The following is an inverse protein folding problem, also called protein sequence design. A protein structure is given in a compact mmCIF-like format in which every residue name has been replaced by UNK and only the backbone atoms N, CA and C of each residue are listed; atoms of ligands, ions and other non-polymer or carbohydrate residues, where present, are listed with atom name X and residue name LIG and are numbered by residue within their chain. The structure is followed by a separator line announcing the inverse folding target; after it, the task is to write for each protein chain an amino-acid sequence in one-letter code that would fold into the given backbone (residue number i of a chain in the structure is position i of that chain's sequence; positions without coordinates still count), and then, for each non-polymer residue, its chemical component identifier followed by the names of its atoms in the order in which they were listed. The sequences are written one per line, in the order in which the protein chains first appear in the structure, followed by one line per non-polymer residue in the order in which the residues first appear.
data_IF_278616261949
#
_entry.id   IF_278616261949
#
_cell.length_a   1.000
_cell.length_b   1.000
_cell.length_c   1.000
_cell.angle_alpha   90.00
_cell.angle_beta   90.00
_cell.angle_gamma   90.00
#
_symmetry.space_group_name_H-M   'P 1'
#
loop_
_entity.id
_entity.type
_entity.pdbx_description
1 polymer ?
#
# COMPACT_ATOMS: atom_id res chain seq x y z
N UNK A 1 -18.44 -25.33 -15.52
CA UNK A 1 -17.70 -26.49 -14.09
C UNK A 1 -17.79 -27.58 -14.95
N UNK A 2 -15.86 -27.89 -14.90
CA UNK A 2 -15.41 -29.07 -15.55
C UNK A 2 -16.27 -29.82 -15.12
N UNK A 3 -17.05 -31.05 -16.28
CA UNK A 3 -17.15 -32.34 -16.00
C UNK A 3 -16.15 -33.20 -15.13
N UNK A 4 -16.39 -34.55 -14.40
CA UNK A 4 -15.74 -34.98 -13.58
C UNK A 4 -15.11 -36.33 -14.60
N UNK A 5 -13.80 -36.69 -14.38
CA UNK A 5 -14.04 -38.41 -14.97
C UNK A 5 -15.29 -39.16 -15.19
N UNK A 6 -16.12 -39.51 -14.35
CA UNK A 6 -16.96 -40.17 -14.02
C UNK A 6 -18.27 -39.50 -15.06
N UNK A 7 -18.28 -38.30 -15.08
CA UNK A 7 -19.68 -37.67 -15.71
C UNK A 7 -19.11 -37.71 -17.37
N UNK A 8 -17.32 -37.75 -17.63
CA UNK A 8 -16.95 -37.89 -18.74
C UNK A 8 -17.28 -39.15 -19.58
N UNK A 9 -16.63 -40.11 -18.70
CA UNK A 9 -17.26 -41.55 -19.27
C UNK A 9 -18.66 -42.08 -19.29
N UNK A 10 -19.57 -41.33 -18.70
CA UNK A 10 -20.57 -41.51 -18.72
C UNK A 10 -21.67 -41.34 -19.81
N UNK A 11 -20.83 -40.28 -20.20
CA UNK A 11 -21.19 -39.04 -21.64
C UNK A 11 -21.22 -40.32 -22.49
N UNK A 12 -19.69 -40.54 -22.79
CA UNK A 12 -18.75 -41.05 -23.81
C UNK A 12 -19.97 -42.80 -23.80
N UNK A 13 -20.50 -43.33 -22.90
CA UNK A 13 -21.03 -44.63 -22.95
C UNK A 13 -22.01 -44.69 -23.05
N UNK A 14 -23.15 -43.36 -22.77
CA UNK A 14 -24.24 -43.06 -23.24
C UNK A 14 -24.19 -42.67 -25.16
N UNK A 15 -23.17 -42.04 -25.27
CA UNK A 15 -23.53 -41.70 -26.98
C UNK A 15 -22.98 -42.95 -27.65
N UNK A 16 -22.30 -44.29 -27.15
CA UNK A 16 -22.04 -44.99 -27.24
C UNK A 16 -23.85 -46.22 -27.47
N UNK A 17 -24.54 -46.26 -26.51
CA UNK A 17 -25.12 -46.50 -26.45
C UNK A 17 -26.94 -45.86 -27.37
N UNK A 18 -26.47 -44.77 -27.74
CA UNK A 18 -27.70 -43.81 -28.50
C UNK A 18 -27.49 -44.38 -29.90
N UNK A 19 -25.87 -44.64 -30.09
CA UNK A 19 -25.55 -45.25 -31.66
C UNK A 19 -25.78 -46.59 -32.10
N UNK A 20 -25.58 -47.74 -30.66
CA UNK A 20 -26.00 -49.02 -30.57
C UNK A 20 -26.83 -49.75 -29.52
N UNK A 21 -27.98 -49.48 -29.34
CA UNK A 21 -28.73 -50.25 -27.98
C UNK A 21 -27.91 -51.77 -27.07
N UNK A 22 -27.38 -52.53 -28.46
CA UNK A 22 -26.84 -53.35 -28.06
C UNK A 22 -25.59 -53.73 -27.53
N UNK A 23 -24.79 -52.35 -27.19
CA UNK A 23 -23.02 -52.57 -27.28
C UNK A 23 -23.21 -52.29 -25.66
N UNK A 24 -22.61 -53.28 -25.25
CA UNK A 24 -21.94 -54.03 -23.49
C UNK A 24 -21.31 -52.73 -23.01
N UNK A 25 -21.90 -52.17 -22.31
CA UNK A 25 -21.05 -51.07 -21.34
C UNK A 25 -20.46 -50.92 -19.69
N UNK A 26 -20.86 -52.42 -19.32
CA UNK A 26 -20.97 -52.55 -17.60
C UNK A 26 -18.89 -52.55 -17.94
N UNK A 27 -18.55 -52.82 -16.37
CA UNK A 27 -17.37 -52.23 -15.93
C UNK A 27 -16.21 -53.20 -17.09
N UNK A 28 -16.88 -53.89 -17.22
CA UNK A 28 -15.81 -55.30 -17.75
C UNK A 28 -15.68 -54.98 -19.52
N UNK A 29 -16.29 -54.64 -19.83
CA UNK A 29 -16.74 -54.23 -21.25
C UNK A 29 -15.21 -53.48 -22.34
N UNK A 30 -15.34 -54.06 -22.85
CA UNK A 30 -13.81 -53.00 -23.83
C UNK A 30 -14.53 -51.68 -24.24
N UNK A 31 -15.93 -51.42 -24.30
CA UNK A 31 -16.36 -50.14 -24.89
C UNK A 31 -15.92 -49.07 -22.70
N UNK A 32 -16.02 -49.78 -22.03
CA UNK A 32 -15.95 -49.23 -20.66
C UNK A 32 -14.55 -48.88 -20.46
N UNK A 33 -13.39 -49.66 -21.29
CA UNK A 33 -12.12 -49.75 -20.96
C UNK A 33 -12.23 -48.57 -21.71
N UNK A 34 -12.52 -48.25 -22.79
CA UNK A 34 -12.14 -47.75 -23.95
C UNK A 34 -12.37 -45.68 -23.74
N UNK A 35 -13.82 -45.97 -23.13
CA UNK A 35 -14.54 -44.66 -22.36
C UNK A 35 -13.57 -44.48 -21.25
N UNK A 36 -13.13 -45.01 -20.60
CA UNK A 36 -12.30 -44.73 -19.47
C UNK A 36 -10.82 -44.35 -20.04
N UNK A 37 -10.63 -44.64 -21.09
CA UNK A 37 -9.15 -44.32 -21.51
C UNK A 37 -9.33 -43.01 -22.64
N UNK A 38 -10.40 -42.93 -23.08
CA UNK A 38 -11.18 -40.95 -23.55
C UNK A 38 -11.13 -40.31 -22.43
N UNK A 39 -12.09 -40.74 -21.24
CA UNK A 39 -12.21 -39.68 -20.09
C UNK A 39 -11.04 -39.16 -19.46
N UNK A 40 -9.81 -40.31 -19.35
CA UNK A 40 -8.72 -39.40 -18.85
C UNK A 40 -8.08 -38.26 -19.22
N UNK A 41 -8.11 -39.00 -20.84
CA UNK A 41 -7.55 -38.02 -21.68
C UNK A 41 -8.57 -36.74 -21.63
N UNK A 42 -9.82 -36.43 -22.03
CA UNK A 42 -10.42 -35.40 -21.86
C UNK A 42 -10.42 -34.82 -20.72
N UNK A 43 -10.28 -35.21 -19.53
CA UNK A 43 -10.49 -34.94 -17.97
C UNK A 43 -9.34 -33.59 -18.03
N UNK A 44 -8.18 -34.40 -18.05
CA UNK A 44 -6.72 -33.34 -18.47
C UNK A 44 -6.91 -32.29 -19.17
N UNK A 45 -7.32 -32.50 -20.39
CA UNK A 45 -7.83 -31.59 -21.49
C UNK A 45 -8.64 -30.23 -20.82
N UNK A 46 -9.79 -31.12 -20.37
CA UNK A 46 -10.95 -29.78 -19.90
C UNK A 46 -10.27 -29.01 -18.81
N UNK A 47 -9.26 -29.79 -17.52
CA UNK A 47 -8.50 -28.89 -16.86
C UNK A 47 -7.64 -28.23 -17.18
N UNK A 48 -6.85 -28.47 -18.74
CA UNK A 48 -5.98 -27.62 -18.98
C UNK A 48 -7.11 -26.24 -19.83
N UNK A 49 -7.78 -26.31 -20.26
CA UNK A 49 -8.57 -25.10 -20.59
C UNK A 49 -9.11 -24.26 -19.68
N UNK A 50 -9.49 -25.24 -18.75
CA UNK A 50 -9.95 -24.47 -17.32
C UNK A 50 -9.18 -23.53 -16.73
N UNK A 51 -7.62 -23.66 -16.84
CA UNK A 51 -6.40 -22.99 -16.88
C UNK A 51 -6.15 -22.03 -17.59
N UNK A 52 -6.08 -22.57 -18.87
CA UNK A 52 -6.30 -21.70 -19.66
C UNK A 52 -7.10 -20.35 -19.43
N UNK A 53 -8.37 -20.55 -19.60
CA UNK A 53 -9.42 -19.57 -19.26
C UNK A 53 -8.98 -18.50 -17.50
N UNK A 54 -8.70 -18.93 -16.85
CA UNK A 54 -8.48 -18.25 -15.72
C UNK A 54 -7.46 -17.99 -16.03
N UNK A 55 -6.13 -17.76 -17.41
CA UNK A 55 -5.46 -16.91 -17.35
C UNK A 55 -5.95 -15.96 -18.63
N UNK A 56 -6.60 -16.33 -19.44
CA UNK A 56 -7.77 -14.70 -19.82
C UNK A 56 -7.90 -13.59 -19.38
N UNK A 57 -8.50 -13.77 -18.23
CA UNK A 57 -8.60 -12.26 -17.22
C UNK A 57 -7.63 -12.18 -16.09
N UNK A 58 -6.97 -11.24 -16.33
CA UNK A 58 -6.36 -10.78 -15.23
C UNK A 58 -6.36 -10.84 -13.72
N UNK A 59 -7.59 -10.94 -13.54
CA UNK A 59 -7.68 -11.05 -11.94
C UNK A 59 -7.59 -12.31 -11.66
N UNK A 60 -7.41 -13.69 -12.51
CA UNK A 60 -7.81 -14.76 -12.24
C UNK A 60 -6.70 -15.61 -12.77
N UNK A 61 -5.28 -15.14 -13.04
CA UNK A 61 -4.14 -15.03 -14.39
C UNK A 61 -3.36 -15.15 -12.93
N UNK A 62 -2.78 -16.23 -12.97
CA UNK A 62 -1.25 -16.88 -12.24
C UNK A 62 -0.20 -15.65 -12.49
N UNK A 63 1.30 -15.20 -11.86
CA UNK A 63 1.42 -14.49 -11.77
C UNK A 63 2.43 -14.10 -13.62
N UNK A 64 2.78 -14.77 -13.83
CA UNK A 64 3.41 -14.97 -15.74
C UNK A 64 2.30 -14.47 -17.05
N UNK A 65 1.30 -14.44 -16.35
CA UNK A 65 0.01 -14.23 -17.15
C UNK A 65 -0.25 -12.92 -16.54
N UNK A 66 -0.37 -12.40 -15.33
CA UNK A 66 -0.61 -11.37 -14.72
C UNK A 66 -0.04 -9.89 -15.43
N UNK A 67 1.83 -10.76 -15.55
CA UNK A 67 2.62 -9.91 -15.85
C UNK A 67 2.63 -9.23 -17.34
N UNK A 68 2.12 -10.66 -18.04
CA UNK A 68 2.04 -10.57 -19.29
C UNK A 68 0.97 -8.99 -19.97
N UNK A 69 -0.34 -9.46 -18.92
CA UNK A 69 -1.43 -8.13 -19.10
C UNK A 69 -0.49 -7.00 -18.97
N UNK A 70 -0.29 -6.96 -17.95
CA UNK A 70 0.52 -5.35 -17.22
C UNK A 70 1.03 -4.90 -18.10
N UNK A 71 2.12 -5.58 -18.59
CA UNK A 71 2.92 -5.39 -19.61
C UNK A 71 2.18 -4.45 -20.70
N UNK A 72 1.32 -4.55 -21.23
CA UNK A 72 0.62 -4.10 -22.39
C UNK A 72 0.36 -2.91 -21.59
N UNK A 73 -0.02 -2.62 -20.59
CA UNK A 73 -0.03 -1.06 -20.52
C UNK A 73 1.35 -0.27 -20.04
N UNK A 74 2.43 -0.91 -20.31
CA UNK A 74 3.85 -0.36 -19.67
C UNK A 74 4.20 -0.24 -17.99
N UNK A 75 3.22 -1.35 -17.87
CA UNK A 75 3.23 -1.86 -16.02
C UNK A 75 4.25 -2.79 -16.06
N UNK A 76 5.22 -2.22 -15.04
CA UNK A 76 6.49 -3.63 -14.76
C UNK A 76 6.35 -3.92 -13.40
N UNK A 77 6.35 -5.20 -12.98
CA UNK A 77 6.86 -5.47 -11.36
C UNK A 77 7.72 -4.74 -10.76
N UNK A 78 7.49 -4.01 -9.46
CA UNK A 78 8.47 -3.80 -8.78
C UNK A 78 9.34 -4.54 -8.14
N UNK A 79 10.65 -4.75 -8.56
CA UNK A 79 11.31 -5.81 -7.70
C UNK A 79 11.61 -5.20 -6.45
N UNK A 80 12.44 -6.49 -5.71
CA UNK A 80 12.73 -6.31 -4.18
C UNK A 80 13.53 -4.95 -4.19
N UNK A 81 13.88 -4.61 -3.24
CA UNK A 81 15.51 -3.50 -2.73
C UNK A 81 15.89 -3.72 -1.02
N UNK A 82 17.29 -3.43 -1.24
CA UNK A 82 18.18 -3.93 -0.09
C UNK A 82 17.66 -2.55 1.09
N UNK A 83 17.77 -2.82 1.89
CA UNK A 83 17.91 -2.20 3.21
C UNK A 83 18.87 -1.81 3.91
N UNK A 84 19.52 0.05 3.64
CA UNK A 84 20.40 0.45 4.04
C UNK A 84 20.60 1.07 5.50
N UNK A 85 21.64 1.47 5.56
CA UNK A 85 21.76 2.08 6.91
C UNK A 85 23.49 1.61 7.55
N UNK A 86 23.42 1.94 8.94
CA UNK A 86 24.14 2.40 10.17
C UNK A 86 24.85 0.61 10.63
N UNK A 87 26.24 0.55 10.81
CA UNK A 87 26.20 -0.47 12.06
C UNK A 87 27.48 0.36 12.88
N UNK A 88 26.89 0.37 13.89
CA UNK A 88 28.06 0.91 14.97
C UNK A 88 28.74 -0.31 15.76
N UNK A 89 30.05 0.03 15.39
CA UNK A 89 31.21 -0.54 16.52
C UNK A 89 31.62 -0.21 16.78
N UNK A 90 32.87 -1.01 17.71
CA UNK A 90 33.74 -0.26 19.01
C UNK A 90 34.82 -1.03 18.34
N UNK A 91 36.37 0.00 18.32
CA UNK A 91 37.28 -0.73 18.33
C UNK A 91 38.59 0.27 18.66
N UNK A 92 40.08 -0.17 18.65
CA UNK A 92 41.10 0.74 18.80
C UNK A 92 41.26 1.22 17.72
N UNK A 93 41.37 2.65 18.22
CA UNK A 93 41.71 4.42 17.40
C UNK A 93 42.67 3.57 16.24
N UNK A 94 42.64 4.54 14.92
CA UNK A 94 43.47 4.02 13.92
C UNK A 94 43.10 2.76 13.42
N UNK A 95 42.29 1.92 13.89
CA UNK A 95 42.04 0.18 13.16
C UNK A 95 40.91 0.73 11.87
N UNK A 96 41.69 -0.20 10.58
CA UNK A 96 40.54 -0.15 9.66
C UNK A 96 39.94 -1.13 9.24
N UNK A 97 38.33 -1.04 8.79
CA UNK A 97 37.40 -1.98 8.34
C UNK A 97 37.75 -1.29 7.04
N UNK A 98 37.77 -2.27 6.39
CA UNK A 98 37.59 -2.89 4.86
C UNK A 98 35.93 -2.43 4.51
N UNK A 99 35.58 -2.08 3.28
CA UNK A 99 34.67 -2.16 2.52
C UNK A 99 34.16 -3.45 2.33
N UNK A 100 33.13 -4.41 2.37
CA UNK A 100 32.57 -5.51 1.94
C UNK A 100 32.59 -6.59 3.34
N UNK A 101 33.62 -6.00 4.69
CA UNK A 101 33.14 -6.47 5.74
C UNK A 101 31.57 -7.42 6.13
N UNK A 102 31.72 -8.30 6.14
CA UNK A 102 30.21 -9.18 6.53
C UNK A 102 29.38 -8.96 8.28
N UNK A 103 28.65 -8.49 7.90
CA UNK A 103 27.87 -8.51 9.74
C UNK A 103 26.81 -9.05 9.38
N UNK A 104 26.53 -10.16 10.11
CA UNK A 104 25.24 -10.96 10.93
C UNK A 104 24.27 -10.47 12.03
N UNK A 105 23.15 -10.44 11.68
CA UNK A 105 22.06 -9.45 12.25
C UNK A 105 20.91 -10.15 12.48
N UNK A 106 20.51 -11.18 13.37
CA UNK A 106 19.68 -12.33 13.60
C UNK A 106 20.18 -13.36 12.16
N UNK A 107 18.99 -13.54 11.38
CA UNK A 107 19.01 -14.33 10.01
C UNK A 107 19.55 -13.61 9.09
N UNK A 108 20.06 -12.27 8.98
CA UNK A 108 19.98 -11.50 7.64
C UNK A 108 21.76 -11.06 7.68
N UNK A 109 22.39 -10.94 6.77
CA UNK A 109 23.49 -10.85 6.35
C UNK A 109 24.14 -9.26 5.48
N UNK A 110 25.01 -8.29 6.10
CA UNK A 110 24.91 -6.93 5.68
C UNK A 110 26.71 -6.98 5.15
N UNK A 111 26.91 -6.26 4.12
CA UNK A 111 27.81 -5.77 3.76
C UNK A 111 28.23 -4.45 4.19
N UNK A 112 29.81 -3.65 5.06
CA UNK A 112 30.09 -2.65 4.53
C UNK A 112 29.93 -2.02 3.16
N UNK A 113 29.35 -0.85 2.88
CA UNK A 113 29.81 0.29 1.67
C UNK A 113 31.30 0.61 1.60
N UNK A 114 31.45 1.00 2.72
CA UNK A 114 33.49 1.70 2.35
C UNK A 114 34.37 1.44 3.52
N UNK A 115 35.32 1.88 3.17
CA UNK A 115 36.39 1.55 4.14
C UNK A 115 36.32 2.65 5.21
N UNK A 116 36.51 2.35 6.31
CA UNK A 116 36.27 3.00 7.43
C UNK A 116 37.74 3.17 8.45
N UNK A 117 38.03 4.15 8.70
CA UNK A 117 38.55 4.03 10.02
C UNK A 117 38.69 4.78 11.02
N UNK A 118 38.77 3.96 12.46
CA UNK A 118 38.19 4.36 13.81
C UNK A 118 39.27 5.36 14.07
N UNK A 119 38.22 6.60 14.01
CA UNK A 119 38.64 8.04 14.62
C UNK A 119 38.63 7.76 16.39
N UNK A 120 37.88 7.35 16.76
CA UNK A 120 37.60 6.89 18.60
C UNK A 120 37.61 5.71 18.68
N UNK A 121 37.45 5.30 19.98
CA UNK A 121 36.93 3.94 20.03
C UNK A 121 35.26 3.22 19.57
N UNK A 122 34.64 4.04 19.00
CA UNK A 122 33.80 3.74 18.21
C UNK A 122 33.48 4.91 16.44
N UNK A 123 32.73 3.64 15.83
CA UNK A 123 32.95 4.47 14.54
C UNK A 123 31.44 3.85 14.25
N UNK A 124 30.30 4.65 12.94
CA UNK A 124 29.49 4.27 12.39
C UNK A 124 29.78 3.49 10.42
N UNK A 125 29.42 2.74 10.50
CA UNK A 125 29.63 2.25 9.22
C UNK A 125 28.31 2.35 8.16
N UNK A 126 28.76 2.64 6.81
CA UNK A 126 27.64 2.34 6.42
C UNK A 126 27.50 1.31 5.75
N UNK A 127 26.07 0.52 6.13
CA UNK A 127 25.93 -0.91 5.73
C UNK A 127 25.02 -1.00 4.51
N UNK A 128 24.67 -2.20 3.45
CA UNK A 128 23.85 -2.91 2.82
C UNK A 128 23.66 -4.19 3.01
N UNK A 129 22.37 -4.48 3.20
CA UNK A 129 21.53 -5.62 3.29
C UNK A 129 22.41 -6.69 1.83
N UNK A 130 22.65 -8.26 2.20
CA UNK A 130 23.09 -9.26 1.40
C UNK A 130 21.67 -9.09 0.18
N UNK A 131 20.74 -9.70 1.10
CA UNK A 131 19.38 -10.02 0.34
C UNK A 131 18.50 -8.74 0.15
N UNK A 132 17.74 -8.73 -0.56
CA UNK A 132 16.87 -7.48 -0.40
C UNK A 132 15.61 -7.85 -0.01
N UNK A 133 14.74 -7.06 0.70
CA UNK A 133 13.42 -6.99 1.42
C UNK A 133 13.64 -6.78 2.46
N UNK A 134 11.97 -6.50 3.32
CA UNK A 134 11.86 -5.68 4.65
C UNK A 134 12.25 -6.74 5.29
N UNK A 135 12.62 -7.59 6.19
CA UNK A 135 13.47 -8.67 6.84
C UNK A 135 14.42 -7.87 7.60
N UNK A 136 15.26 -7.80 6.78
CA UNK A 136 16.50 -6.69 7.04
C UNK A 136 16.25 -5.32 7.45
N UNK A 137 15.09 -4.44 7.73
CA UNK A 137 14.52 -3.78 8.22
C UNK A 137 14.90 -3.60 10.00
N UNK A 138 16.16 -2.41 10.45
CA UNK A 138 16.11 -2.83 11.93
C UNK A 138 16.29 -2.07 12.62
N UNK A 139 15.47 -1.54 13.85
CA UNK A 139 16.23 -0.43 14.47
C UNK A 139 16.95 -1.28 15.69
N UNK A 140 18.16 -0.52 15.65
CA UNK A 140 18.94 -0.95 16.59
C UNK A 140 19.35 -2.35 17.54
N UNK A 141 19.32 -3.52 16.04
CA UNK A 141 19.69 -4.90 16.93
C UNK A 141 21.18 -5.05 16.67
N UNK A 142 21.53 -6.19 18.10
CA UNK A 142 22.64 -6.43 17.60
C UNK A 142 23.37 -7.80 16.35
N UNK A 143 24.11 -7.20 15.92
CA UNK A 143 25.00 -7.48 14.95
C UNK A 143 26.22 -8.50 15.22
N UNK A 144 27.23 -8.91 14.65
CA UNK A 144 28.14 -9.72 14.85
C UNK A 144 29.11 -9.56 13.25
N UNK A 145 30.26 -9.34 13.49
CA UNK A 145 31.14 -9.22 12.31
C UNK A 145 31.55 -10.80 12.00
N UNK A 146 31.43 -10.84 10.97
CA UNK A 146 31.74 -12.68 10.71
C UNK A 146 33.36 -12.75 10.56
N UNK A 147 34.04 -11.99 10.21
CA UNK A 147 35.53 -11.52 10.32
C UNK A 147 35.91 -10.29 11.01
N UNK A 148 35.60 -10.28 12.16
CA UNK A 148 36.29 -8.89 12.63
C UNK A 148 38.02 -8.48 12.16
N UNK A 149 38.15 -7.74 11.61
CA UNK A 149 39.64 -7.24 11.58
C UNK A 149 40.24 -7.04 13.15
N UNK A 150 41.40 -7.03 13.27
CA UNK A 150 42.27 -7.04 13.82
C UNK A 150 42.07 -5.77 15.02
N UNK A 151 41.81 -5.93 16.72
CA UNK A 151 41.69 -4.67 17.02
C UNK A 151 40.19 -3.54 17.14
N UNK A 152 39.13 -4.43 16.74
CA UNK A 152 37.81 -4.30 16.50
C UNK A 152 36.86 -5.43 17.11
N UNK A 153 36.31 -5.10 17.88
CA UNK A 153 35.01 -5.73 18.19
C UNK A 153 34.32 -6.56 17.53
N UNK A 154 34.28 -7.95 17.65
CA UNK A 154 33.15 -8.58 17.10
C UNK A 154 31.68 -8.09 16.70
N UNK A 155 31.42 -7.31 18.44
CA UNK A 155 29.89 -7.06 18.49
C UNK A 155 29.58 -5.72 18.11
N UNK A 156 28.20 -5.55 17.02
CA UNK A 156 28.19 -4.08 16.75
C UNK A 156 26.98 -4.11 17.01
N UNK A 157 26.13 -2.81 16.43
CA UNK A 157 24.65 -2.38 16.51
C UNK A 157 24.09 -2.01 15.18
N UNK A 158 23.19 -2.76 14.58
CA UNK A 158 22.71 -2.43 13.20
C UNK A 158 21.61 -1.83 13.34
N UNK A 159 21.15 -0.87 12.44
CA UNK A 159 19.71 -0.10 11.81
C UNK A 159 19.89 0.37 10.89
N UNK A 160 19.24 -0.65 10.16
CA UNK A 160 18.67 -0.10 9.02
C UNK A 160 17.29 -0.07 8.75
N UNK A 161 16.86 0.24 6.95
CA UNK A 161 15.56 0.82 6.66
C UNK A 161 16.00 0.78 4.99
N UNK A 162 14.68 0.99 4.70
CA UNK A 162 14.25 1.20 3.07
C UNK A 162 13.97 0.24 2.19
N UNK A 163 14.90 -1.32 2.90
CA UNK A 163 14.10 -2.77 2.21
C UNK A 163 12.77 -2.60 1.85
N UNK A 164 12.22 -3.29 0.28
CA UNK A 164 11.23 -3.58 0.66
C UNK A 164 10.90 -5.30 -0.05
N UNK A 165 10.05 -5.58 0.07
CA UNK A 165 10.01 -7.15 -0.53
C UNK A 165 9.82 -6.78 -2.12
N UNK A 166 9.49 -7.92 -3.01
CA UNK A 166 9.47 -7.74 -4.21
C UNK A 166 7.66 -7.66 -4.07
N UNK A 167 7.30 -6.67 -5.54
CA UNK A 167 5.17 -6.53 -5.11
C UNK A 167 5.01 -7.40 -5.75
N UNK A 168 3.78 -7.62 -4.47
CA UNK A 168 3.06 -9.15 -4.46
C UNK A 168 2.19 -9.04 -5.97
N UNK A 169 1.17 -10.14 -6.25
CA UNK A 169 0.58 -10.05 -7.16
C UNK A 169 -0.99 -9.11 -7.30
N UNK A 170 -0.99 -9.45 -5.65
CA UNK A 170 -2.38 -8.17 -5.59
C UNK A 170 -2.12 -6.47 -5.87
N UNK A 171 -0.71 -6.25 -5.85
CA UNK A 171 -0.38 -4.88 -5.30
C UNK A 171 -0.18 -4.83 -7.30
N UNK A 172 0.22 -5.45 -8.05
CA UNK A 172 0.50 -5.23 -9.44
C UNK A 172 -0.87 -5.68 -10.12
N UNK A 173 -2.15 -6.11 -9.81
CA UNK A 173 -3.19 -6.46 -9.83
C UNK A 173 -3.68 -4.90 -10.04
N UNK A 174 -3.66 -4.38 -8.96
CA UNK A 174 -4.50 -3.33 -8.62
C UNK A 174 -3.83 -1.81 -9.08
N UNK A 175 -2.66 -2.28 -9.46
CA UNK A 175 -2.18 -0.68 -10.47
C UNK A 175 -2.34 -1.06 -11.61
N UNK A 176 -2.48 -2.35 -12.35
CA UNK A 176 -3.27 -2.89 -13.66
C UNK A 176 -4.61 -2.22 -13.91
N UNK A 177 -5.09 -2.96 -12.82
CA UNK A 177 -7.04 -2.75 -12.75
C UNK A 177 -6.88 -0.81 -12.39
N UNK A 178 -6.04 -0.10 -12.15
CA UNK A 178 -6.57 1.59 -12.18
C UNK A 178 -5.75 1.71 -13.01
N UNK A 179 -5.18 1.51 -14.35
CA UNK A 179 -5.13 2.10 -15.31
C UNK A 179 -6.23 1.76 -16.26
N UNK A 180 -6.67 0.30 -16.19
CA UNK A 180 -7.84 0.31 -16.80
C UNK A 180 -8.79 0.92 -16.63
N UNK A 181 -9.43 1.00 -15.29
CA UNK A 181 -10.68 2.25 -14.85
C UNK A 181 -10.45 3.38 -15.50
N UNK A 182 -9.16 3.69 -15.50
CA UNK A 182 -8.62 5.57 -15.00
C UNK A 182 -8.20 5.17 -16.36
N UNK A 183 -7.82 5.39 -17.36
CA UNK A 183 -6.98 5.51 -18.56
C UNK A 183 -6.92 7.02 -19.22
N UNK A 184 -5.31 6.95 -18.91
CA UNK A 184 -5.50 8.71 -19.00
C UNK A 184 -6.52 9.28 -20.40
N UNK A 185 -7.12 10.34 -19.65
CA UNK A 185 -7.90 10.78 -21.10
C UNK A 185 -7.69 12.12 -21.57
N UNK A 186 -6.33 12.46 -21.07
CA UNK A 186 -5.99 14.08 -21.41
C UNK A 186 -6.71 15.06 -20.41
N UNK A 187 -6.54 14.90 -19.43
CA UNK A 187 -6.53 15.69 -18.67
C UNK A 187 -8.00 15.92 -17.60
N UNK A 188 -8.55 14.36 -17.39
CA UNK A 188 -9.47 14.26 -16.31
C UNK A 188 -9.16 14.71 -14.54
N UNK A 189 -9.97 14.49 -14.18
CA UNK A 189 -9.47 15.15 -12.51
C UNK A 189 -8.76 13.98 -11.90
N UNK A 190 -8.31 12.09 -12.64
CA UNK A 190 -7.10 11.39 -12.09
C UNK A 190 -6.41 11.70 -12.91
N UNK A 191 -6.14 12.12 -14.29
CA UNK A 191 -4.65 12.79 -14.49
C UNK A 191 -4.08 13.30 -14.01
N UNK A 192 -4.98 14.92 -13.73
CA UNK A 192 -4.00 16.13 -12.46
C UNK A 192 -3.51 15.28 -11.48
N UNK A 193 -4.37 14.18 -10.68
CA UNK A 193 -3.81 13.67 -9.47
C UNK A 193 -2.63 12.66 -9.84
N UNK A 194 -2.71 12.34 -10.71
CA UNK A 194 -1.42 10.82 -10.69
C UNK A 194 -0.41 11.92 -11.17
N UNK A 195 -0.46 13.25 -12.00
CA UNK A 195 0.36 14.09 -12.62
C UNK A 195 1.21 14.37 -11.68
N UNK A 196 0.00 14.97 -10.49
CA UNK A 196 0.82 15.31 -8.77
C UNK A 196 1.31 14.86 -7.96
N UNK A 197 1.02 13.49 -8.11
CA UNK A 197 1.69 12.13 -7.22
C UNK A 197 2.98 11.92 -7.97
N UNK A 198 3.29 12.19 -9.16
CA UNK A 198 4.81 11.72 -9.72
C UNK A 198 5.61 12.47 -9.32
N UNK A 199 5.05 13.87 -9.02
CA UNK A 199 6.16 14.86 -8.06
C UNK A 199 6.74 14.19 -7.04
N UNK A 200 7.91 14.27 -6.71
CA UNK A 200 8.77 13.92 -5.75
C UNK A 200 8.47 15.13 -4.90
N UNK A 201 7.54 14.53 -3.43
CA UNK A 201 7.28 15.21 -2.04
C UNK A 201 6.13 15.48 -2.22
N UNK A 202 5.19 14.67 -3.13
CA UNK A 202 3.57 14.90 -3.26
C UNK A 202 2.84 13.66 -2.76
N UNK A 203 2.36 13.60 -1.30
CA UNK A 203 2.10 11.85 -1.27
C UNK A 203 0.33 12.06 -1.26
N UNK A 204 -0.20 13.09 -1.14
CA UNK A 204 -1.66 13.34 -1.85
C UNK A 204 -2.30 14.25 -2.29
N UNK A 205 -2.78 14.11 -3.32
CA UNK A 205 -3.59 15.04 -4.35
C UNK A 205 -4.95 15.09 -4.23
N UNK A 206 -5.35 16.30 -4.68
CA UNK A 206 -7.39 16.38 -4.33
C UNK A 206 -7.32 17.58 -5.26
N UNK A 207 -8.36 17.43 -6.32
CA UNK A 207 -8.68 17.83 -7.79
C UNK A 207 -10.10 18.12 -7.51
N UNK A 208 -9.82 19.89 -7.74
CA UNK A 208 -11.04 20.17 -7.57
C UNK A 208 -11.29 21.25 -9.03
N UNK A 209 -12.09 20.77 -10.16
CA UNK A 209 -12.24 21.18 -11.25
C UNK A 209 -13.10 22.43 -11.01
N UNK A 210 -13.00 23.31 -11.86
CA UNK A 210 -14.13 24.45 -12.45
C UNK A 210 -13.96 25.09 -11.03
N UNK A 211 -13.19 25.33 -9.92
CA UNK A 211 -13.42 26.09 -8.64
C UNK A 211 -13.15 27.47 -9.05
N UNK A 212 -12.87 27.84 -9.99
CA UNK A 212 -12.21 29.05 -10.45
C UNK A 212 -12.96 29.90 -11.76
N UNK A 213 -14.00 28.92 -12.26
CA UNK A 213 -15.03 29.02 -12.96
C UNK A 213 -14.01 27.85 -14.95
N UNK A 214 -15.15 28.23 -15.64
CA UNK A 214 -14.63 27.41 -17.23
C UNK A 214 -12.97 27.64 -17.07
N UNK A 215 -12.71 26.20 -17.62
CA UNK A 215 -11.73 25.92 -18.12
C UNK A 215 -10.08 26.11 -16.72
N UNK A 216 -10.51 26.28 -15.27
CA UNK A 216 -9.83 26.00 -14.43
C UNK A 216 -9.89 24.81 -13.78
N UNK A 217 -8.52 24.38 -13.13
CA UNK A 217 -8.67 23.17 -12.27
C UNK A 217 -7.19 23.56 -10.88
N UNK A 218 -7.66 23.71 -9.88
CA UNK A 218 -7.08 23.85 -8.49
C UNK A 218 -7.01 22.25 -8.13
N UNK A 219 -5.66 22.36 -7.69
CA UNK A 219 -4.93 20.96 -7.66
C UNK A 219 -4.57 21.05 -6.01
N UNK A 220 -5.20 20.94 -4.70
CA UNK A 220 -4.61 21.18 -3.38
C UNK A 220 -3.42 19.32 -3.15
N UNK A 221 -2.42 19.96 -2.41
CA UNK A 221 -1.29 18.77 -2.33
C UNK A 221 -1.10 18.37 -0.94
N UNK A 222 -0.40 17.16 -0.76
CA UNK A 222 -0.15 17.46 0.79
C UNK A 222 1.61 16.33 0.81
N UNK A 223 2.02 16.54 2.15
CA UNK A 223 3.47 16.04 2.42
C UNK A 223 3.69 15.33 3.31
N UNK A 224 3.48 14.12 3.11
CA UNK A 224 3.49 13.30 4.51
C UNK A 224 2.41 13.73 5.61
N UNK A 225 1.56 13.45 4.89
CA UNK A 225 -0.06 13.87 5.68
C UNK A 225 -0.07 15.47 6.84
N UNK A 226 1.12 16.19 6.05
CA UNK A 226 1.26 17.79 6.42
C UNK A 226 1.30 18.52 5.18
N UNK A 227 1.75 19.91 5.27
CA UNK A 227 1.98 20.92 4.12
C UNK A 227 2.76 20.57 3.43
N UNK A 228 2.50 20.95 1.94
CA UNK A 228 3.99 20.82 1.49
C UNK A 228 4.83 22.24 1.62
N UNK A 229 6.14 21.88 1.26
CA UNK A 229 6.99 23.06 1.08
C UNK A 229 7.06 23.59 -0.01
N UNK A 230 6.82 25.09 -0.14
CA UNK A 230 7.20 25.73 -1.24
C UNK A 230 7.88 25.24 -2.64
N UNK A 231 9.11 24.47 -2.37
CA UNK A 231 9.65 24.12 -3.70
C UNK A 231 9.00 22.81 -4.04
N UNK A 232 8.15 22.17 -3.27
CA UNK A 232 7.30 21.13 -3.73
C UNK A 232 6.21 21.51 -4.69
N UNK A 233 5.63 22.45 -3.77
CA UNK A 233 4.40 23.10 -4.37
C UNK A 233 4.62 23.99 -6.04
N UNK A 234 6.25 24.48 -5.89
CA UNK A 234 5.98 25.21 -7.27
C UNK A 234 6.65 23.75 -8.40
N UNK A 235 7.29 23.17 -8.16
CA UNK A 235 8.21 21.96 -8.85
C UNK A 235 6.34 21.24 -9.29
N UNK A 236 5.37 20.71 -8.68
CA UNK A 236 4.01 20.33 -8.90
C UNK A 236 3.23 21.49 -10.21
N UNK A 237 3.33 22.71 -9.64
CA UNK A 237 2.90 23.44 -10.82
C UNK A 237 3.46 23.45 -12.02
N UNK A 238 4.96 23.59 -12.04
CA UNK A 238 5.47 23.34 -13.10
C UNK A 238 5.59 22.11 -13.70
N UNK A 239 5.40 21.19 -13.33
CA UNK A 239 5.16 19.67 -14.39
C UNK A 239 3.62 19.53 -14.13
N UNK A 240 2.51 19.88 -13.66
CA UNK A 240 1.06 20.06 -14.53
C UNK A 240 1.02 21.02 -15.28
N UNK A 241 1.42 22.05 -15.61
CA UNK A 241 1.32 22.90 -16.67
C UNK A 241 2.49 22.46 -17.72
N UNK A 242 3.30 21.43 -17.74
CA UNK A 242 3.77 21.18 -18.83
C UNK A 242 2.83 20.17 -19.51
N UNK A 243 2.04 18.94 -18.77
CA UNK A 243 1.18 17.61 -19.16
C UNK A 243 -0.45 18.22 -19.19
N UNK A 244 -0.51 19.55 -19.24
CA UNK A 244 -1.83 19.62 -19.08
C UNK A 244 -2.65 20.05 -20.40
N UNK A 245 -3.62 19.55 -20.95
CA UNK A 245 -4.35 19.62 -21.94
C UNK A 245 -4.53 20.98 -22.44
N UNK A 246 -4.03 21.81 -24.17
CA UNK A 246 -4.16 22.79 -24.10
C UNK A 246 -5.61 23.32 -24.15
N UNK A 247 -6.15 22.72 -23.92
CA UNK A 247 -7.64 22.97 -24.08
C UNK A 247 -8.01 23.54 -21.96
N UNK A 248 -6.85 23.66 -20.84
CA UNK A 248 -6.31 23.96 -19.77
C UNK A 248 -6.60 25.75 -19.53
N UNK A 249 -7.14 26.42 -19.64
CA UNK A 249 -6.87 27.78 -19.04
C UNK A 249 -6.00 27.73 -18.34
N UNK A 250 -5.95 27.63 -17.13
CA UNK A 250 -5.11 27.46 -16.16
C UNK A 250 -5.65 26.61 -14.90
N UNK A 251 -4.40 26.04 -14.35
CA UNK A 251 -4.27 24.89 -13.19
C UNK A 251 -3.89 25.72 -11.68
N UNK A 252 -4.40 25.39 -10.84
CA UNK A 252 -3.26 26.18 -10.07
C UNK A 252 -2.80 25.12 -8.56
N UNK A 253 -1.80 24.58 -8.38
CA UNK A 253 -1.15 24.20 -7.13
C UNK A 253 -1.06 24.99 -6.03
N UNK A 254 -1.93 23.93 -5.06
CA UNK A 254 -2.06 25.11 -3.36
C UNK A 254 -1.36 23.69 -2.61
N UNK A 255 -1.22 24.41 -1.49
CA UNK A 255 -0.98 23.88 -0.07
C UNK A 255 -2.27 24.53 0.82
N UNK A 256 -3.36 23.31 1.10
CA UNK A 256 -4.43 23.40 1.62
C UNK A 256 -4.42 24.71 3.10
N UNK A 257 -5.57 25.16 3.66
CA UNK A 257 -4.97 25.93 4.37
C UNK A 257 -5.71 24.96 5.70
N UNK A 258 -5.71 24.85 6.62
CA UNK A 258 -5.79 24.32 7.56
C UNK A 258 -6.49 24.89 8.41
N UNK A 259 -7.69 24.26 9.05
CA UNK A 259 -8.27 24.62 10.25
C UNK A 259 -8.70 23.96 11.14
N UNK A 260 -7.55 24.29 12.61
CA UNK A 260 -7.87 23.04 13.87
C UNK A 260 -9.70 23.34 14.23
N UNK A 261 -9.90 21.92 14.61
CA UNK A 261 -11.32 22.21 15.18
C UNK A 261 -10.95 21.52 16.55
N UNK A 262 -11.90 22.46 17.41
CA UNK A 262 -11.65 21.90 18.88
C UNK A 262 -12.67 20.85 19.36
N UNK A 263 -12.53 19.93 19.79
CA UNK A 263 -13.79 18.86 20.54
C UNK A 263 -14.15 18.79 21.68
N UNK A 264 -14.92 19.23 21.98
CA UNK A 264 -15.32 18.97 23.44
C UNK A 264 -16.60 17.64 23.65
N UNK A 265 -16.28 17.14 24.21
CA UNK A 265 -17.79 15.74 24.54
C UNK A 265 -17.58 15.37 26.07
N UNK A 266 -18.84 15.35 26.56
CA UNK A 266 -18.77 14.77 27.42
C UNK A 266 -19.55 13.49 27.34
N UNK A 267 -19.15 12.15 28.31
CA UNK A 267 -19.15 11.07 27.86
C UNK A 267 -19.78 10.19 29.48
N UNK A 268 -20.49 9.46 29.11
CA UNK A 268 -20.96 8.55 30.32
C UNK A 268 -19.93 7.41 30.61
N UNK A 269 -19.35 6.72 31.31
CA UNK A 269 -18.47 5.65 31.40
C UNK A 269 -18.71 4.25 31.88
N UNK A 270 -18.33 3.06 31.91
CA UNK A 270 -18.81 1.93 32.68
C UNK A 270 -17.75 1.14 32.71
N UNK A 271 -16.55 1.26 33.45
CA UNK A 271 -15.58 0.36 33.40
C UNK A 271 -14.21 0.42 32.97
N UNK A 272 -14.07 1.83 32.59
CA UNK A 272 -12.38 2.13 31.74
C UNK A 272 -12.81 3.68 32.73
N UNK A 273 -11.51 4.24 33.16
CA UNK A 273 -11.43 5.92 33.86
C UNK A 273 -11.00 7.11 32.75
N UNK A 274 -11.55 7.82 32.96
CA UNK A 274 -11.35 9.36 31.97
C UNK A 274 -10.31 9.65 31.10
N UNK A 275 -9.37 9.49 31.84
CA UNK A 275 -7.69 9.38 31.38
C UNK A 275 -7.35 8.04 30.20
N UNK A 276 -7.76 7.15 30.43
CA UNK A 276 -7.62 5.69 29.16
C UNK A 276 -8.76 5.87 28.08
N UNK A 277 -10.19 6.84 28.44
CA UNK A 277 -11.01 6.77 27.36
C UNK A 277 -10.43 8.02 26.38
N UNK A 278 -9.47 8.84 27.27
CA UNK A 278 -9.22 10.17 26.44
C UNK A 278 -8.22 10.07 25.95
N UNK A 279 -7.03 9.39 25.96
CA UNK A 279 -5.93 8.94 25.42
C UNK A 279 -6.21 8.74 24.08
N UNK A 280 -7.51 7.31 24.00
CA UNK A 280 -8.47 6.49 22.93
C UNK A 280 -8.87 7.41 22.21
N UNK A 281 -9.74 8.27 22.68
CA UNK A 281 -10.73 9.12 21.63
C UNK A 281 -9.58 10.12 21.29
N UNK A 282 -8.77 10.39 21.65
CA UNK A 282 -7.32 10.87 21.16
C UNK A 282 -7.03 10.95 20.02
N UNK A 283 -6.55 9.57 19.70
CA UNK A 283 -6.17 8.74 18.58
C UNK A 283 -7.24 8.40 17.71
N UNK A 284 -8.05 8.44 17.90
CA UNK A 284 -9.29 7.94 17.08
C UNK A 284 -9.82 9.11 16.27
N UNK A 285 -9.55 10.08 17.34
CA UNK A 285 -10.15 11.19 16.25
C UNK A 285 -9.04 11.65 15.68
N UNK A 286 -8.02 11.79 15.78
CA UNK A 286 -6.38 12.03 14.98
C UNK A 286 -6.73 10.83 13.69
N UNK A 287 -7.08 9.56 13.88
CA UNK A 287 -7.09 8.80 12.67
C UNK A 287 -8.38 9.76 12.01
N UNK A 288 -9.28 9.83 12.50
CA UNK A 288 -10.30 10.05 11.39
C UNK A 288 -10.18 11.33 10.55
N UNK A 289 -9.76 12.26 11.85
CA UNK A 289 -9.27 13.93 11.03
C UNK A 289 -8.81 13.91 10.50
N UNK A 290 -7.59 13.05 10.25
CA UNK A 290 -6.22 13.00 9.21
C UNK A 290 -6.93 12.25 7.82
N UNK A 291 -7.99 11.48 7.86
CA UNK A 291 -8.71 11.45 6.49
C UNK A 291 -9.38 11.62 5.66
N UNK A 292 -9.52 13.17 6.73
CA UNK A 292 -11.17 13.94 5.98
C UNK A 292 -9.89 14.93 4.61
N UNK A 293 -9.96 14.60 3.76
CA UNK A 293 -9.77 15.52 2.45
C UNK A 293 -10.01 16.90 2.55
N UNK A 294 -9.02 18.07 1.94
CA UNK A 294 -9.57 19.37 1.80
C UNK A 294 -11.18 19.40 1.22
N UNK A 295 -11.29 20.69 1.80
CA UNK A 295 -12.66 20.77 1.24
C UNK A 295 -13.80 19.97 1.21
N UNK A 296 -13.99 19.06 2.75
CA UNK A 296 -14.66 18.26 2.65
C UNK A 296 -15.38 18.78 4.31
N UNK A 297 -16.42 18.69 3.87
CA UNK A 297 -17.44 18.98 4.82
C UNK A 297 -16.85 17.39 6.23
N UNK A 298 -16.87 18.48 7.21
CA UNK A 298 -16.96 17.80 8.46
C UNK A 298 -18.04 17.52 9.29
N UNK A 299 -18.53 15.95 9.24
CA UNK A 299 -19.74 15.13 9.62
C UNK A 299 -19.80 14.98 11.05
N UNK A 300 -20.53 15.68 12.15
CA UNK A 300 -20.80 15.48 13.23
C UNK A 300 -21.15 14.57 13.42
N UNK A 301 -22.31 13.58 12.97
CA UNK A 301 -22.57 12.41 13.17
C UNK A 301 -21.51 10.98 13.01
N UNK A 302 -20.82 11.31 12.00
CA UNK A 302 -19.67 10.44 12.17
C UNK A 302 -18.60 10.39 13.42
N UNK A 303 -18.55 11.62 13.92
CA UNK A 303 -17.30 11.71 15.26
C UNK A 303 -18.19 10.99 16.31
N UNK A 304 -19.52 11.57 16.07
CA UNK A 304 -20.52 11.33 17.55
C UNK A 304 -20.47 9.77 17.29
N UNK A 305 -20.59 8.49 16.13
CA UNK A 305 -20.80 7.59 16.20
C UNK A 305 -19.12 6.75 16.54
N UNK A 306 -17.81 7.46 16.06
CA UNK A 306 -16.71 7.01 16.60
C UNK A 306 -16.62 7.08 17.96
N UNK A 307 -17.22 7.82 18.74
CA UNK A 307 -17.21 8.03 20.30
C UNK A 307 -17.70 7.41 20.86
N UNK A 308 -18.80 6.90 20.00
CA UNK A 308 -20.16 5.78 20.68
C UNK A 308 -19.63 4.57 20.51
N UNK A 309 -18.95 4.33 19.26
CA UNK A 309 -17.96 2.82 19.42
C UNK A 309 -17.01 2.67 20.30
N UNK A 310 -16.62 3.31 21.17
CA UNK A 310 -15.35 2.95 22.17
C UNK A 310 -15.61 2.48 23.01
N UNK A 311 -15.87 1.32 23.86
CA UNK A 311 -15.18 0.64 24.72
C UNK A 311 -15.41 1.12 26.29
N UNK A 312 -16.68 0.99 26.70
CA UNK A 312 -17.01 1.47 27.83
C UNK A 312 -17.31 3.05 28.23
N UNK A 313 -18.08 3.39 27.30
CA UNK A 313 -18.41 4.84 26.47
C UNK A 313 -20.22 4.12 26.71
N UNK A 314 -20.89 4.50 27.70
CA UNK A 314 -22.38 4.21 27.47
C UNK A 314 -22.84 5.39 26.93
N UNK A 315 -22.85 6.42 27.24
CA UNK A 315 -23.75 7.50 26.54
C UNK A 315 -22.61 8.75 26.26
N UNK A 316 -23.09 9.55 25.14
CA UNK A 316 -22.12 10.51 24.98
C UNK A 316 -22.62 11.84 24.24
N UNK A 317 -22.28 13.17 24.50
CA UNK A 317 -22.67 14.33 24.16
C UNK A 317 -21.74 15.61 23.83
N UNK A 318 -21.55 15.19 22.15
CA UNK A 318 -20.80 16.40 21.88
C UNK A 318 -21.28 17.47 21.86
N UNK A 319 -20.79 18.50 22.56
CA UNK A 319 -20.86 19.76 22.67
C UNK A 319 -19.99 20.75 21.72
N UNK A 320 -18.87 20.34 20.72
CA UNK A 320 -18.24 21.22 20.01
C UNK A 320 -17.45 20.15 19.14
N UNK A 321 -17.83 19.99 17.75
CA UNK A 321 -18.53 21.56 16.96
C UNK A 321 -20.05 20.62 17.20
N UNK A 322 -20.62 21.60 17.18
CA UNK A 322 -22.40 21.38 17.42
C UNK A 322 -22.91 20.91 15.75
N UNK A 323 -22.50 21.38 14.60
CA UNK A 323 -23.44 21.25 13.67
C UNK A 323 -21.85 21.02 12.40
N UNK A 324 -22.46 20.26 11.56
CA UNK A 324 -21.88 19.67 10.20
C UNK A 324 -21.09 21.27 9.76
N UNK A 325 -19.36 21.24 9.85
CA UNK A 325 -18.87 22.07 9.47
C UNK A 325 -18.67 22.19 7.37
N UNK A 326 -19.19 23.24 7.13
CA UNK A 326 -18.96 23.27 5.76
C UNK A 326 -17.54 24.09 5.53
N UNK A 327 -16.94 23.80 4.40
CA UNK A 327 -15.51 24.78 3.72
C UNK A 327 -15.83 25.71 3.18
N UNK A 328 -15.27 27.23 3.29
CA UNK A 328 -15.62 27.78 2.33
C UNK A 328 -15.22 27.36 1.06
N UNK A 329 -16.44 28.68 0.10
CA UNK A 329 -16.61 27.99 -1.26
C UNK A 329 -15.07 28.57 -2.07
N UNK A 330 -14.80 29.69 -1.32
CA UNK A 330 -13.17 30.19 -2.05
C UNK A 330 -11.85 29.45 -1.34
N UNK A 331 -11.82 29.10 -0.46
CA UNK A 331 -10.62 28.71 0.55
C UNK A 331 -10.59 26.90 0.48
N UNK A 332 -9.51 26.45 0.38
CA UNK A 332 -9.78 24.72 0.43
C UNK A 332 -9.37 24.24 1.76
N UNK A 333 -10.24 24.76 2.67
CA UNK A 333 -9.98 24.81 3.66
C UNK A 333 -9.51 22.87 4.34
N UNK A 334 -9.19 22.63 5.24
CA UNK A 334 -8.77 21.74 5.57
C UNK A 334 -8.75 21.09 7.25
N UNK A 335 -9.75 20.74 7.57
CA UNK A 335 -10.20 20.26 8.89
C UNK A 335 -9.29 19.09 9.68
N UNK A 336 -8.42 19.60 10.42
CA UNK A 336 -7.64 18.71 11.47
C UNK A 336 -7.51 19.03 12.53
N UNK A 337 -7.61 18.40 13.45
CA UNK A 337 -8.07 18.14 14.99
C UNK A 337 -7.29 18.94 15.75
N UNK A 338 -7.89 19.88 16.79
CA UNK A 338 -7.28 20.67 17.58
C UNK A 338 -7.20 20.43 18.83
N UNK A 339 -7.66 20.57 19.71
CA UNK A 339 -8.11 20.02 21.05
C UNK A 339 -8.71 19.52 21.36
N UNK A 340 -8.63 18.11 21.78
CA UNK A 340 -9.33 17.13 22.87
C UNK A 340 -10.25 17.45 24.25
N UNK A 341 -11.34 17.79 24.52
CA UNK A 341 -11.32 18.15 25.91
C UNK A 341 -12.81 17.10 26.29
N UNK A 342 -12.42 16.34 27.01
CA UNK A 342 -13.22 15.07 27.88
C UNK A 342 -13.24 15.32 29.08
N UNK A 343 -14.75 15.14 29.13
CA UNK A 343 -15.62 15.30 30.37
C UNK A 343 -17.09 14.22 31.09
N UNK A 344 -16.89 14.01 32.24
CA UNK A 344 -17.95 12.88 32.34
C UNK A 344 -19.44 13.83 32.58
N UNK A 345 -19.88 13.08 32.20
CA UNK A 345 -21.52 13.53 32.16
C UNK A 345 -21.93 13.46 33.59
N UNK A 346 -22.78 14.52 33.92
CA UNK A 346 -23.04 14.98 35.37
C UNK A 346 -24.76 14.25 35.39
#
# INVERSE_FOLDING_TARGET
MVPSFDEIREMILNDITSLDQSAAIHSDSDNYIRASSLAALAEGLYAHHAWIARQIFADSADSEFLEKHASTRAIYRKNAVKAEGIATITGGKGRKIPAGTEIKANDCYFLTLSDTTLESNQAELKISAKDPGTKSNFVKVNGILTAAPAGIRSECIVSTKGGTDIESDGDLLARYLEILRRPPAGGNRYDYKRWALEVPGVTNAYVYPLRRGLGTVDIAITSGDDLPSESVINACQAYIDDVRPVTAKRTYVVAPLIKRIDVVVEVQLKGIALDDITKTLKRVLEDHFSRIAPAETLIISQIEALISDQVGVVDRKLITPSKNLTPDALLIEWYRLGTITVREMK
#
